data_IF_690717011980
#
_entry.id   IF_690717011980
#
_cell.length_a   1.000
_cell.length_b   1.000
_cell.length_c   1.000
_cell.angle_alpha   90.00
_cell.angle_beta   90.00
_cell.angle_gamma   90.00
#
_symmetry.space_group_name_H-M   'P 1'
#
loop_
_entity.id
_entity.type
_entity.pdbx_description
1 polymer ?
#
# COMPACT_ATOMS: atom_id res chain seq x y z
N UNK A 1 -27.28 5.53 25.75
CA UNK A 1 -26.63 5.81 25.74
C UNK A 1 -25.92 5.99 25.51
N UNK A 2 -25.76 5.40 25.30
CA UNK A 2 -24.93 5.37 24.72
C UNK A 2 -24.64 5.71 24.96
N UNK A 3 -24.11 5.43 25.15
CA UNK A 3 -23.82 5.91 24.45
C UNK A 3 -23.13 6.28 24.23
N UNK A 4 -22.96 6.30 24.43
CA UNK A 4 -22.49 5.95 23.82
C UNK A 4 -21.49 6.21 23.44
N UNK A 5 -21.35 6.13 24.03
CA UNK A 5 -21.17 7.14 23.57
C UNK A 5 -20.40 6.82 23.07
N UNK A 6 -20.25 6.27 23.60
CA UNK A 6 -19.20 5.94 22.85
C UNK A 6 -18.70 5.76 21.92
N UNK A 7 -19.25 5.56 22.07
CA UNK A 7 -18.91 5.87 20.90
C UNK A 7 -18.18 6.70 20.70
N UNK A 8 -18.95 6.90 20.77
CA UNK A 8 -18.96 8.20 19.99
C UNK A 8 -17.34 8.49 20.12
N UNK A 9 -16.39 8.19 20.28
CA UNK A 9 -15.33 8.59 19.93
C UNK A 9 -14.73 7.67 18.78
N UNK A 10 -15.37 6.66 18.42
CA UNK A 10 -15.03 6.19 17.28
C UNK A 10 -15.08 6.99 16.02
N UNK A 11 -15.99 8.29 16.16
CA UNK A 11 -15.89 9.21 14.63
C UNK A 11 -14.95 9.96 14.76
N UNK A 12 -13.90 9.76 16.08
CA UNK A 12 -12.54 10.54 15.82
C UNK A 12 -11.42 9.86 15.49
N UNK A 13 -11.55 8.76 15.56
CA UNK A 13 -9.99 7.93 14.76
C UNK A 13 -10.11 7.22 13.79
N UNK A 14 -9.46 6.67 12.97
CA UNK A 14 -8.75 6.68 11.71
C UNK A 14 -10.13 5.62 11.92
N UNK A 15 -10.85 4.96 10.39
CA UNK A 15 -11.19 3.68 10.12
C UNK A 15 -10.78 2.67 10.17
N UNK A 16 -11.39 1.18 11.20
CA UNK A 16 -10.82 0.32 10.53
C UNK A 16 -10.76 0.01 9.29
N UNK A 17 -9.78 -1.40 8.93
CA UNK A 17 -10.06 -1.50 7.70
C UNK A 17 -10.88 -2.70 7.26
N UNK A 18 -11.63 -2.59 6.63
CA UNK A 18 -12.34 -3.64 6.36
C UNK A 18 -12.21 -4.61 5.54
N UNK A 19 -12.83 -5.89 5.53
CA UNK A 19 -11.73 -6.71 4.37
C UNK A 19 -12.71 -6.14 3.23
N UNK A 20 -11.79 -6.68 2.17
CA UNK A 20 -11.78 -6.44 0.93
C UNK A 20 -11.62 -4.66 0.61
N UNK A 21 -11.25 -3.90 1.68
CA UNK A 21 -10.33 -2.78 1.30
C UNK A 21 -9.22 -2.67 0.22
N UNK A 22 -9.31 -1.69 -0.43
CA UNK A 22 -7.95 -1.85 -1.59
C UNK A 22 -7.04 -1.17 -1.02
N UNK A 23 -5.90 -2.01 -0.91
CA UNK A 23 -4.59 -1.15 0.23
C UNK A 23 -3.53 -1.29 -0.78
N UNK A 24 -2.56 0.21 -1.04
CA UNK A 24 -1.58 0.43 -1.45
C UNK A 24 -0.61 0.39 -0.88
N UNK A 25 0.84 -0.03 -1.28
CA UNK A 25 2.08 -0.24 -0.46
C UNK A 25 3.19 0.13 -1.77
N UNK A 26 4.26 1.20 -1.23
CA UNK A 26 5.09 1.57 -2.30
C UNK A 26 6.18 0.50 -2.37
N UNK A 27 6.42 -0.05 -3.14
CA UNK A 27 7.72 -0.76 -2.99
C UNK A 27 9.37 0.18 -3.13
N UNK A 28 10.29 -0.16 -2.40
CA UNK A 28 11.70 1.07 -2.52
C UNK A 28 12.10 0.15 -3.58
N UNK A 29 12.72 1.05 -4.96
CA UNK A 29 13.03 0.46 -6.05
C UNK A 29 14.44 -0.53 -6.03
N UNK A 30 14.79 -1.24 -4.84
CA UNK A 30 15.37 -1.92 -5.11
C UNK A 30 15.28 -3.04 -4.29
N UNK A 31 13.82 -3.31 -3.71
CA UNK A 31 13.40 -4.45 -3.40
C UNK A 31 11.84 -4.84 -4.53
N UNK A 32 11.84 -4.20 -5.70
CA UNK A 32 10.86 -4.32 -6.57
C UNK A 32 11.33 -5.43 -7.55
N UNK A 33 12.61 -6.14 -7.89
CA UNK A 33 13.57 -7.56 -8.05
C UNK A 33 13.31 -8.57 -7.24
N UNK A 34 13.51 -8.33 -5.97
CA UNK A 34 13.64 -9.56 -4.67
C UNK A 34 11.93 -10.25 -4.85
N UNK A 35 11.09 -8.48 -4.82
CA UNK A 35 9.33 -9.70 -4.87
C UNK A 35 9.40 -9.92 -5.76
N UNK A 36 9.72 -10.11 -7.01
CA UNK A 36 8.98 -10.32 -8.39
C UNK A 36 9.93 -11.23 -8.85
N UNK A 37 11.06 -11.68 -8.40
CA UNK A 37 11.50 -13.27 -8.49
C UNK A 37 11.74 -14.11 -7.27
N UNK A 38 10.51 -13.63 -6.65
CA UNK A 38 10.26 -15.04 -5.05
C UNK A 38 11.16 -14.57 -4.17
N UNK A 39 12.46 -14.14 -3.93
CA UNK A 39 12.86 -13.52 -2.53
C UNK A 39 12.34 -13.14 -1.53
N UNK A 40 11.66 -12.08 -1.52
CA UNK A 40 11.20 -11.71 -1.18
C UNK A 40 9.51 -12.07 -1.07
N UNK A 41 8.36 -12.78 0.02
CA UNK A 41 7.15 -12.81 -0.38
C UNK A 41 6.34 -12.36 0.57
N UNK A 42 6.80 -11.53 1.53
CA UNK A 42 6.15 -10.51 2.58
C UNK A 42 6.08 -9.29 2.52
N UNK A 43 4.21 -8.91 3.14
CA UNK A 43 4.12 -7.29 3.12
C UNK A 43 4.39 -7.17 4.25
N UNK A 44 5.13 -6.10 4.84
CA UNK A 44 4.88 -5.50 6.21
C UNK A 44 5.19 -4.05 6.04
N UNK A 45 4.70 -3.39 7.03
CA UNK A 45 4.90 -2.27 6.84
C UNK A 45 4.17 -0.99 7.01
N UNK A 46 3.99 0.38 6.21
CA UNK A 46 3.57 1.55 6.29
C UNK A 46 2.50 1.37 4.84
N UNK A 47 1.34 1.15 4.71
CA UNK A 47 0.72 0.82 3.94
C UNK A 47 -1.08 2.19 3.89
N UNK A 48 -1.45 2.13 2.57
CA UNK A 48 -3.21 2.91 2.66
C UNK A 48 -3.65 2.39 2.07
N UNK A 49 -4.75 2.68 2.51
CA UNK A 49 -6.36 2.60 1.85
C UNK A 49 -6.32 3.15 0.42
N UNK A 50 -6.82 2.77 -0.68
CA UNK A 50 -6.56 3.28 -1.84
C UNK A 50 -7.54 4.41 -2.06
N UNK A 51 -8.74 4.53 -1.38
CA UNK A 51 -9.80 5.35 -1.25
C UNK A 51 -8.92 6.69 -0.71
N UNK A 52 -8.24 6.79 -0.16
CA UNK A 52 -7.88 7.82 1.67
C UNK A 52 -6.12 8.48 0.41
N UNK A 53 -5.98 7.87 -0.69
CA UNK A 53 -4.69 8.68 -1.68
C UNK A 53 -4.73 8.64 -2.82
N UNK A 54 -4.87 9.61 -3.52
CA UNK A 54 -4.69 10.02 -4.90
C UNK A 54 -3.55 10.51 -5.67
N UNK A 55 -3.34 10.04 -6.46
CA UNK A 55 -1.88 10.41 -7.32
C UNK A 55 -1.91 10.13 -8.72
N UNK A 56 -1.61 10.30 -9.82
CA UNK A 56 -1.63 10.13 -11.23
C UNK A 56 0.16 10.28 -11.63
N UNK A 57 0.75 10.50 -10.85
CA UNK A 57 2.49 10.22 -11.27
C UNK A 57 2.84 10.05 -10.03
N UNK A 58 4.65 10.11 -10.07
CA UNK A 58 5.78 9.68 -9.24
C UNK A 58 5.81 10.58 -8.69
N UNK A 59 5.73 11.99 -8.75
CA UNK A 59 5.49 13.01 -8.02
C UNK A 59 4.75 13.32 -7.03
N UNK A 60 3.71 12.88 -7.73
CA UNK A 60 2.53 13.29 -6.35
C UNK A 60 2.13 12.25 -5.79
N UNK A 61 2.78 10.69 -5.97
CA UNK A 61 2.55 9.68 -5.27
C UNK A 61 3.87 9.76 -3.85
N UNK A 62 4.86 10.91 -4.38
CA UNK A 62 5.87 11.20 -3.39
C UNK A 62 5.38 11.30 -2.25
N UNK A 63 4.48 12.68 -2.26
CA UNK A 63 3.22 13.61 -1.55
C UNK A 63 2.39 12.77 -1.02
N UNK A 64 1.47 12.19 -1.59
CA UNK A 64 0.45 11.53 -1.50
C UNK A 64 0.82 10.53 -0.33
N UNK A 65 1.62 9.39 -0.82
CA UNK A 65 1.97 8.57 0.43
C UNK A 65 3.28 8.69 1.15
N UNK A 66 3.59 10.37 1.37
CA UNK A 66 4.74 10.32 2.37
C UNK A 66 6.14 9.57 2.20
N UNK A 67 6.53 9.73 1.27
CA UNK A 67 7.77 9.13 0.95
C UNK A 67 8.62 9.66 1.22
N UNK A 68 8.47 10.77 1.39
CA UNK A 68 10.45 11.61 1.86
C UNK A 68 10.31 12.00 3.15
N UNK A 69 10.58 10.19 3.89
CA UNK A 69 11.19 10.19 5.26
C UNK A 69 12.69 10.34 5.23
N UNK A 70 13.46 10.71 6.22
CA UNK A 70 14.87 10.33 6.26
C UNK A 70 15.29 9.04 5.80
N UNK A 71 16.63 9.00 4.77
CA UNK A 71 17.06 7.79 4.18
C UNK A 71 15.69 7.16 4.13
N UNK A 72 14.79 8.09 2.96
CA UNK A 72 14.25 7.09 2.18
C UNK A 72 15.07 6.47 0.69
N UNK A 73 14.31 5.41 0.07
CA UNK A 73 14.75 4.79 -1.23
C UNK A 73 13.87 5.58 -2.36
N UNK A 74 12.98 6.43 -1.51
CA UNK A 74 12.21 7.07 -3.09
C UNK A 74 12.58 8.66 -2.97
N UNK A 75 12.85 9.35 -3.92
CA UNK A 75 12.84 10.42 -4.38
C UNK A 75 11.68 11.31 -4.92
N UNK A 76 11.79 12.88 -4.80
CA UNK A 76 11.26 13.68 -5.26
C UNK A 76 10.99 13.35 -7.23
N UNK A 77 11.86 13.07 -7.31
CA UNK A 77 12.22 13.49 -9.03
C UNK A 77 12.41 11.50 -9.72
N UNK A 78 11.78 10.82 -8.64
CA UNK A 78 12.11 9.59 -9.82
C UNK A 78 11.34 9.74 -10.99
N UNK A 79 11.30 8.79 -11.83
CA UNK A 79 10.56 8.35 -13.11
C UNK A 79 9.60 7.68 -12.82
N UNK A 80 9.78 6.82 -12.08
CA UNK A 80 8.58 5.53 -12.20
C UNK A 80 8.55 5.37 -10.59
N UNK A 81 7.34 4.64 -10.45
CA UNK A 81 7.38 4.16 -8.65
C UNK A 81 6.38 2.50 -8.44
N UNK A 82 6.66 1.55 -8.22
CA UNK A 82 6.02 0.30 -8.24
C UNK A 82 5.64 0.29 -6.67
N UNK A 83 4.33 0.10 -6.95
CA UNK A 83 3.30 -0.28 -5.65
C UNK A 83 2.67 -1.81 -5.85
N UNK A 84 2.46 -2.15 -4.89
CA UNK A 84 1.34 -3.80 -4.41
C UNK A 84 0.25 -3.20 -3.91
N UNK A 85 -0.25 -3.50 -4.85
CA UNK A 85 -1.86 -3.36 -4.24
C UNK A 85 -3.20 -4.89 -4.16
N UNK A 86 -3.61 -4.97 -3.07
CA UNK A 86 -4.30 -6.14 -2.60
C UNK A 86 -5.24 -5.32 -2.33
N UNK A 87 -6.84 -6.71 -2.02
CA UNK A 87 -7.40 -6.42 -1.10
C UNK A 87 -7.15 -6.79 0.84
N UNK A 88 -7.52 -5.96 1.63
CA UNK A 88 -7.43 -6.28 3.05
C UNK A 88 -8.27 -7.39 3.14
N UNK A 89 -7.93 -8.31 4.30
CA UNK A 89 -8.25 -9.28 4.45
C UNK A 89 -8.60 -9.23 6.07
N UNK A 90 -9.14 -10.15 7.10
CA UNK A 90 -9.83 -10.11 7.87
C UNK A 90 -8.83 -10.33 8.62
N UNK A 91 -8.55 -11.15 8.29
CA UNK A 91 -6.76 -11.97 9.55
C UNK A 91 -5.54 -10.91 9.42
N UNK A 92 -5.11 -9.93 8.54
CA UNK A 92 -4.37 -8.19 8.82
C UNK A 92 -4.64 -8.02 9.43
N UNK A 93 -3.49 -7.36 10.08
CA UNK A 93 -3.22 -6.76 10.81
C UNK A 93 -2.61 -5.54 10.89
N UNK A 94 -3.70 -4.63 11.08
CA UNK A 94 -3.43 -2.97 10.37
C UNK A 94 -3.86 -2.44 11.61
N UNK A 95 -2.61 -1.27 11.95
CA UNK A 95 -2.39 -0.07 12.94
C UNK A 95 -2.79 1.14 12.64
N UNK A 96 -3.49 1.53 12.74
CA UNK A 96 -3.60 3.42 12.82
C UNK A 96 -2.20 3.88 13.00
N UNK A 97 -1.98 4.56 12.01
CA UNK A 97 -0.29 5.88 12.57
C UNK A 97 -0.62 6.77 13.11
N UNK A 98 0.46 7.36 13.61
CA UNK A 98 -0.01 9.11 13.56
C UNK A 98 0.53 9.92 12.85
N UNK A 99 0.96 9.27 11.60
CA UNK A 99 2.04 9.86 10.53
C UNK A 99 1.28 10.99 10.19
N UNK A 100 1.35 11.67 8.88
CA UNK A 100 1.60 12.80 7.91
C UNK A 100 0.19 12.65 7.49
N UNK A 101 -0.24 11.70 6.94
CA UNK A 101 -1.51 11.00 6.29
C UNK A 101 -2.53 10.39 6.78
N UNK A 102 -4.00 10.52 6.28
CA UNK A 102 -5.18 9.93 6.73
C UNK A 102 -4.72 8.77 5.49
N UNK A 103 -5.15 7.72 6.17
CA UNK A 103 -5.26 6.57 5.74
C UNK A 103 -3.88 6.08 5.71
N UNK A 104 -2.87 6.04 6.49
CA UNK A 104 -1.32 5.66 6.67
C UNK A 104 -1.96 4.08 7.73
N UNK A 105 -1.14 3.37 7.40
CA UNK A 105 -1.71 2.00 8.46
C UNK A 105 -0.35 1.51 8.93
N UNK A 106 0.05 1.16 9.90
CA UNK A 106 1.41 0.32 9.71
C UNK A 106 1.09 -1.25 9.66
N UNK A 107 1.29 -2.14 8.76
CA UNK A 107 0.97 -3.32 8.63
C UNK A 107 1.22 -4.19 9.01
N UNK A 108 1.03 -5.38 9.92
CA UNK A 108 1.86 -6.65 10.55
C UNK A 108 2.71 -7.51 9.39
N UNK A 109 3.30 -7.83 9.17
CA UNK A 109 4.03 -8.66 8.53
C UNK A 109 3.15 -9.72 8.05
N UNK A 110 2.58 -9.75 6.59
CA UNK A 110 1.39 -10.99 6.02
C UNK A 110 2.32 -11.59 4.44
N UNK A 111 1.98 -12.85 4.35
CA UNK A 111 1.74 -13.49 3.48
C UNK A 111 1.48 -12.30 2.20
N UNK A 112 2.47 -12.45 1.01
CA UNK A 112 1.78 -11.29 -0.29
C UNK A 112 0.78 -12.14 -0.56
N UNK A 113 -1.03 -11.39 -0.51
CA UNK A 113 -2.22 -12.20 -0.71
C UNK A 113 -2.29 -12.48 -2.29
N UNK A 114 -2.81 -13.66 -2.38
CA UNK A 114 -2.76 -14.38 -3.77
C UNK A 114 -4.26 -12.97 -4.19
N UNK A 115 -3.33 -12.82 -5.66
CA UNK A 115 -4.61 -12.00 -6.44
C UNK A 115 -3.69 -10.35 -5.95
N UNK A 116 -2.61 -10.19 -5.42
CA UNK A 116 -1.89 -8.47 -5.55
C UNK A 116 -1.81 -8.88 -7.03
N UNK A 117 -1.66 -7.27 -6.79
CA UNK A 117 -0.72 -6.37 -8.27
C UNK A 117 0.22 -5.71 -8.21
N UNK A 118 1.36 -6.02 -8.90
CA UNK A 118 2.51 -5.35 -8.83
C UNK A 118 1.76 -4.53 -10.15
N UNK A 119 1.77 -2.64 -9.67
CA UNK A 119 1.72 -1.78 -10.56
C UNK A 119 2.96 -0.95 -10.77
N UNK A 120 3.14 -0.13 -12.08
CA UNK A 120 4.09 0.42 -12.05
C UNK A 120 3.24 2.11 -12.85
N UNK A 121 3.69 2.89 -11.72
CA UNK A 121 2.75 4.29 -11.73
C UNK A 121 4.42 4.90 -12.93
N UNK A 122 3.67 5.42 -13.59
CA UNK A 122 4.63 6.04 -14.66
C UNK A 122 4.35 7.95 -14.75
N UNK A 123 4.58 8.67 -15.71
CA UNK A 123 4.23 9.89 -15.94
C UNK A 123 2.72 10.03 -16.07
N UNK A 124 2.44 8.52 -17.41
CA UNK A 124 1.04 8.81 -18.31
C UNK A 124 0.33 8.30 -17.46
N UNK A 125 0.38 7.12 -15.96
CA UNK A 125 -0.45 7.02 -15.37
C UNK A 125 0.28 5.80 -14.66
N UNK A 126 -1.01 4.47 -13.90
CA UNK A 126 0.10 3.15 -13.84
C UNK A 126 -0.73 2.41 -14.46
N UNK A 127 0.13 0.55 -14.44
CA UNK A 127 -0.12 -0.31 -15.34
C UNK A 127 -0.12 -1.27 -14.37
N UNK A 128 -0.87 -2.11 -14.53
CA UNK A 128 -0.32 -3.63 -13.93
C UNK A 128 0.92 -4.31 -14.81
N UNK A 129 1.72 -4.97 -13.80
CA UNK A 129 3.02 -5.60 -14.33
C UNK A 129 2.98 -6.58 -13.85
N UNK A 130 2.45 -7.16 -12.89
CA UNK A 130 2.45 -8.45 -12.45
C UNK A 130 1.56 -9.13 -11.81
N UNK A 131 0.95 -10.56 -11.03
CA UNK A 131 0.02 -10.96 -10.37
C UNK A 131 0.82 -11.65 -9.85
N UNK A 132 0.20 -11.71 -8.18
CA UNK A 132 0.45 -12.82 -7.33
C UNK A 132 -0.48 -13.97 -7.44
N UNK A 133 -0.14 -15.22 -7.88
CA UNK A 133 -0.75 -16.36 -7.86
C UNK A 133 -1.04 -17.12 -6.26
N UNK A 134 -0.62 -16.03 -5.17
CA UNK A 134 -0.56 -16.93 -4.08
C UNK A 134 0.83 -17.99 -3.67
N UNK A 135 1.54 -17.94 -4.68
CA UNK A 135 2.97 -18.28 -4.78
C UNK A 135 4.56 -18.04 -5.57
N UNK A 136 4.29 -17.04 -6.67
CA UNK A 136 4.90 -16.61 -7.52
C UNK A 136 3.99 -15.16 -8.43
N UNK A 137 4.73 -14.39 -8.76
CA UNK A 137 4.39 -13.65 -9.38
C UNK A 137 4.44 -13.96 -11.03
N UNK A 138 3.21 -13.31 -11.85
CA UNK A 138 3.20 -13.70 -12.66
C UNK A 138 3.06 -12.65 -14.34
N UNK A 139 3.51 -12.32 -14.93
CA UNK A 139 3.78 -11.00 -16.09
C UNK A 139 2.13 -11.01 -16.21
N UNK A 140 1.43 -9.71 -16.42
CA UNK A 140 0.44 -9.42 -16.64
C UNK A 140 0.25 -9.87 -18.13
N UNK A 141 -0.84 -10.19 -18.82
CA UNK A 141 -1.01 -9.85 -20.12
C UNK A 141 -1.76 -8.34 -20.64
N UNK A 142 -0.80 -8.31 -21.86
CA UNK A 142 -0.95 -7.02 -22.20
C UNK A 142 -2.18 -6.96 -22.38
#
# INVERSE_FOLDING_TARGET
MQTEGSLVTQSDRVPAIAPGTPMWKAIPPRLVGPYLDGQRSVLAGYVYRAQDVRFHNPAEAYLALSLGWEDSDFTPVMNELYLVCWLARAVDGYQPTTGPGAGEFYLEPIPIPAGAGMCRLGADGDELVARYDGLAWHPAEP
#
